data_IF_910007865479
#
_entry.id   IF_910007865479
#
_cell.length_a   1.000
_cell.length_b   1.000
_cell.length_c   1.000
_cell.angle_alpha   90.00
_cell.angle_beta   90.00
_cell.angle_gamma   90.00
#
_symmetry.space_group_name_H-M   'P 1'
#
loop_
_entity.id
_entity.type
_entity.pdbx_description
1 polymer ?
#
# COMPACT_ATOMS: atom_id res chain seq x y z
N UNK A 1 -25.25 3.25 -2.87
CA UNK A 1 -24.17 4.15 -3.29
C UNK A 1 -23.64 4.66 -2.11
N UNK A 2 -22.39 4.23 -2.00
CA UNK A 2 -21.70 4.79 -0.62
C UNK A 2 -21.62 6.24 -0.47
N UNK A 3 -22.21 6.79 0.57
CA UNK A 3 -22.13 8.24 0.49
C UNK A 3 -20.99 8.60 0.42
N UNK A 4 -20.71 9.59 -0.54
CA UNK A 4 -19.21 10.37 -0.76
C UNK A 4 -19.07 11.56 0.67
N UNK A 5 -17.82 11.16 0.65
CA UNK A 5 -17.23 11.98 2.00
C UNK A 5 -16.98 14.13 1.60
N UNK A 6 -17.18 14.69 2.06
CA UNK A 6 -17.08 15.55 2.15
C UNK A 6 -15.69 16.08 1.36
N UNK A 7 -15.78 16.99 0.47
CA UNK A 7 -14.55 17.44 -0.54
C UNK A 7 -13.03 17.77 0.08
N UNK A 8 -13.31 18.34 1.87
CA UNK A 8 -11.99 18.88 2.58
C UNK A 8 -11.56 17.62 2.97
N UNK A 9 -12.37 16.45 3.45
CA UNK A 9 -11.86 14.90 3.85
C UNK A 9 -10.98 14.44 2.51
N UNK A 10 -11.91 14.44 1.37
CA UNK A 10 -11.43 13.71 -0.30
C UNK A 10 -9.91 14.35 -0.41
N UNK A 11 -9.96 16.22 0.06
CA UNK A 11 -8.26 16.38 0.03
C UNK A 11 -6.94 16.32 0.37
N UNK A 12 -8.23 15.80 1.89
CA UNK A 12 -7.06 16.13 3.18
C UNK A 12 -6.36 14.54 2.76
N UNK A 13 -7.21 13.20 2.64
CA UNK A 13 -6.79 12.01 2.35
C UNK A 13 -5.90 11.86 0.99
N UNK A 14 -6.21 12.49 0.35
CA UNK A 14 -5.55 12.47 -1.12
C UNK A 14 -4.09 13.13 -0.48
N UNK A 15 -4.47 14.24 -0.28
CA UNK A 15 -2.67 14.88 0.34
C UNK A 15 -1.81 14.24 1.01
N UNK A 16 -2.24 13.38 2.05
CA UNK A 16 -1.72 12.03 3.05
C UNK A 16 -1.12 11.01 1.98
N UNK A 17 -1.92 10.69 0.86
CA UNK A 17 -1.27 9.97 -0.18
C UNK A 17 -0.21 10.52 -0.84
N UNK A 18 -0.50 10.96 -1.06
CA UNK A 18 0.88 11.98 -1.84
C UNK A 18 1.73 12.25 -1.01
N UNK A 19 1.70 12.55 0.17
CA UNK A 19 3.09 12.75 0.90
C UNK A 19 3.25 11.43 1.64
N UNK A 20 2.75 10.37 1.54
CA UNK A 20 3.12 8.92 1.56
C UNK A 20 4.63 8.49 0.36
N UNK A 21 3.94 8.82 -1.04
CA UNK A 21 4.52 9.03 -2.18
C UNK A 21 5.81 9.10 -2.42
N UNK A 22 5.86 10.84 -1.88
CA UNK A 22 6.91 11.48 -1.42
C UNK A 22 7.79 10.61 -0.56
N UNK A 23 7.39 10.23 0.59
CA UNK A 23 8.84 9.81 1.25
C UNK A 23 8.98 8.85 0.67
N UNK A 24 8.62 7.54 0.13
CA UNK A 24 8.84 6.34 -1.13
C UNK A 24 9.68 7.17 -1.85
N UNK A 25 9.24 7.45 -2.83
CA UNK A 25 10.12 8.12 -3.80
C UNK A 25 11.60 8.94 -3.26
N UNK A 26 11.99 9.62 -2.08
CA UNK A 26 12.59 10.40 -1.71
C UNK A 26 13.80 9.14 -1.13
N UNK A 27 13.29 8.16 -0.93
CA UNK A 27 14.30 6.58 -0.36
C UNK A 27 14.05 7.62 1.38
N UNK A 28 12.59 7.99 2.01
CA UNK A 28 12.56 8.19 3.30
C UNK A 28 11.96 7.13 4.02
N UNK A 29 12.40 5.88 4.14
CA UNK A 29 11.06 4.17 4.37
C UNK A 29 10.93 4.58 5.86
N UNK A 30 11.86 4.97 6.63
CA UNK A 30 11.32 5.57 7.89
C UNK A 30 10.63 6.23 8.57
N UNK A 31 10.32 7.29 7.90
CA UNK A 31 9.68 8.48 8.01
C UNK A 31 8.26 7.71 7.46
N UNK A 32 8.19 6.55 5.73
CA UNK A 32 7.24 6.09 5.73
C UNK A 32 6.26 5.22 6.73
N UNK A 33 7.14 4.03 7.28
CA UNK A 33 7.27 3.49 8.31
C UNK A 33 6.22 3.89 9.31
N UNK A 34 6.45 5.16 9.71
CA UNK A 34 5.96 6.11 11.31
C UNK A 34 4.60 6.61 10.85
N UNK A 35 3.96 6.38 9.72
CA UNK A 35 2.86 7.09 9.28
C UNK A 35 2.25 5.57 9.00
N UNK A 36 2.07 4.27 9.03
CA UNK A 36 1.66 2.97 9.47
C UNK A 36 0.76 2.36 10.58
N UNK A 37 -0.09 2.29 10.66
CA UNK A 37 -0.74 1.68 11.55
C UNK A 37 -0.39 0.55 12.58
N UNK A 38 -0.16 0.40 13.87
CA UNK A 38 0.49 -0.93 14.57
C UNK A 38 0.29 -2.04 14.21
N UNK A 39 -0.91 -2.12 13.83
CA UNK A 39 -1.67 -3.34 13.47
C UNK A 39 -1.59 -4.10 11.95
N UNK A 40 -0.99 -2.72 11.17
CA UNK A 40 -0.86 -3.08 9.44
C UNK A 40 -0.98 -4.47 9.14
N UNK A 41 -2.13 -4.79 7.91
CA UNK A 41 -1.60 -5.59 7.21
C UNK A 41 -1.07 -5.53 5.85
N UNK A 42 -0.18 -4.92 5.26
CA UNK A 42 0.62 -5.27 4.21
C UNK A 42 0.54 -5.95 2.77
N UNK A 43 -0.44 -6.03 2.49
CA UNK A 43 -0.50 -7.27 1.64
C UNK A 43 -0.65 -7.06 0.40
N UNK A 44 -0.11 -7.52 -0.72
CA UNK A 44 0.06 -8.44 -2.07
C UNK A 44 -0.63 -9.30 -2.69
N UNK A 45 -1.30 -9.48 -3.34
CA UNK A 45 -1.95 -11.08 -3.88
C UNK A 45 -1.07 -11.55 -5.45
N UNK A 46 -0.85 -12.42 -5.53
CA UNK A 46 -0.36 -13.13 -6.88
C UNK A 46 -1.78 -13.20 -7.68
N UNK A 47 -2.00 -12.74 -9.19
CA UNK A 47 -2.67 -12.63 -9.67
C UNK A 47 -2.50 -13.56 -11.19
N UNK A 48 -3.15 -14.68 -10.58
CA UNK A 48 -3.36 -15.99 -11.83
C UNK A 48 -3.73 -15.86 -12.76
N UNK A 49 -3.74 -15.99 -14.17
CA UNK A 49 -4.56 -15.88 -15.19
C UNK A 49 -5.46 -17.14 -14.97
N UNK A 50 -7.10 -16.78 -15.34
CA UNK A 50 -8.26 -17.36 -15.23
C UNK A 50 -9.09 -17.54 -16.84
N UNK A 51 -9.50 -18.35 -17.17
CA UNK A 51 -10.33 -18.62 -18.61
C UNK A 51 -11.75 -17.80 -17.86
N UNK A 52 -12.43 -16.91 -18.68
CA UNK A 52 -13.89 -15.81 -18.28
C UNK A 52 -14.68 -17.10 -17.82
N UNK A 53 -15.14 -18.08 -18.17
CA UNK A 53 -15.80 -19.11 -17.62
C UNK A 53 -15.31 -19.80 -15.92
N UNK A 54 -14.12 -19.63 -15.43
CA UNK A 54 -13.39 -20.04 -14.29
C UNK A 54 -13.37 -18.49 -13.70
N UNK A 55 -13.40 -17.46 -14.17
CA UNK A 55 -13.66 -16.21 -13.00
C UNK A 55 -14.94 -16.39 -12.80
N UNK A 56 -16.04 -16.63 -13.50
CA UNK A 56 -17.48 -16.75 -12.46
C UNK A 56 -17.58 -17.61 -12.11
N UNK A 57 -17.32 -18.72 -11.75
CA UNK A 57 -17.09 -19.64 -10.93
C UNK A 57 -16.48 -19.35 -8.96
N UNK A 58 -16.03 -18.23 -8.52
CA UNK A 58 -15.73 -17.93 -7.31
C UNK A 58 -14.00 -17.99 -7.39
N UNK A 59 -13.68 -16.88 -7.20
CA UNK A 59 -11.88 -16.66 -7.36
C UNK A 59 -12.07 -17.40 -5.98
N UNK A 60 -11.11 -18.65 -6.49
CA UNK A 60 -10.21 -19.43 -5.48
C UNK A 60 -9.45 -18.59 -4.95
N UNK A 61 -8.97 -18.92 -3.24
CA UNK A 61 -8.28 -18.45 -2.62
C UNK A 61 -6.57 -18.42 -3.13
N UNK A 62 -5.84 -17.19 -3.51
CA UNK A 62 -4.87 -17.16 -4.15
C UNK A 62 -3.82 -17.79 -3.16
N UNK A 63 -3.17 -18.78 -4.26
CA UNK A 63 -2.49 -19.66 -3.81
C UNK A 63 -1.37 -19.26 -3.36
N UNK A 64 -0.64 -17.93 -3.28
CA UNK A 64 0.81 -17.41 -2.69
C UNK A 64 0.22 -16.06 -2.95
N UNK A 65 1.05 -15.22 -1.88
CA UNK A 65 1.31 -14.14 -1.65
C UNK A 65 2.52 -13.55 -2.10
N UNK A 66 2.50 -12.25 -2.60
CA UNK A 66 4.09 -11.36 -2.98
C UNK A 66 4.67 -10.75 -1.24
N UNK A 67 3.49 -10.16 -1.31
CA UNK A 67 4.00 -9.55 0.01
C UNK A 67 2.74 -9.68 0.74
N UNK A 68 3.13 -10.55 2.49
CA UNK A 68 2.13 -10.73 3.34
C UNK A 68 2.48 -10.16 4.76
N UNK A 69 2.94 -9.17 4.59
CA UNK A 69 3.90 -8.76 6.02
C UNK A 69 3.02 -7.70 6.98
N UNK A 70 4.00 -7.73 8.70
CA UNK A 70 3.44 -7.12 9.73
C UNK A 70 4.01 -5.92 9.59
N UNK A 71 3.97 -4.52 10.20
CA UNK A 71 4.74 -3.88 10.61
C UNK A 71 6.59 -4.30 11.13
N UNK A 72 6.52 -5.03 11.62
CA UNK A 72 7.99 -5.52 12.35
C UNK A 72 8.62 -6.30 10.74
N UNK A 73 7.94 -6.71 10.11
CA UNK A 73 8.54 -7.25 8.89
C UNK A 73 8.94 -6.15 7.69
N UNK A 74 8.04 -5.07 7.92
CA UNK A 74 8.37 -4.01 7.38
C UNK A 74 9.31 -3.80 7.41
N UNK A 75 9.78 -3.33 8.75
CA UNK A 75 10.82 -2.46 9.74
C UNK A 75 12.14 -3.50 9.28
N UNK A 76 12.07 -4.81 9.08
CA UNK A 76 13.25 -5.62 8.88
C UNK A 76 13.40 -5.44 7.51
N UNK A 77 12.77 -5.40 6.33
CA UNK A 77 13.35 -4.64 4.90
C UNK A 77 13.76 -3.80 4.98
N UNK A 78 13.60 -2.67 5.62
CA UNK A 78 13.77 -1.26 5.77
C UNK A 78 15.31 -1.63 6.23
N UNK A 79 15.28 -1.84 7.67
CA UNK A 79 16.52 -1.91 7.93
C UNK A 79 17.63 -3.17 7.27
N UNK A 80 17.35 -4.10 5.85
CA UNK A 80 17.90 -4.46 5.11
C UNK A 80 18.64 -3.22 4.25
N UNK A 81 17.74 -2.39 3.60
CA UNK A 81 17.96 -1.40 2.81
C UNK A 81 19.10 -0.79 3.55
N UNK A 82 18.59 -0.13 4.98
CA UNK A 82 19.73 0.33 5.23
C UNK A 82 21.77 -0.48 5.44
N UNK A 83 21.81 -1.73 5.25
CA UNK A 83 22.60 -2.60 5.08
C UNK A 83 24.26 -1.71 4.00
N UNK A 84 23.47 -1.56 2.98
CA UNK A 84 23.73 -1.12 1.82
C UNK A 84 24.30 -2.79 1.24
N UNK A 85 23.90 -3.49 1.69
CA UNK A 85 24.27 -4.93 1.06
C UNK A 85 23.17 -5.73 0.40
N UNK A 86 21.60 -4.64 0.19
CA UNK A 86 20.87 -4.90 -0.91
C UNK A 86 21.22 -4.61 -2.14
N UNK A 87 21.86 -5.41 -2.85
CA UNK A 87 22.29 -5.19 -4.06
C UNK A 87 21.80 -5.18 -5.29
N UNK A 88 20.11 -5.56 -5.17
CA UNK A 88 18.90 -4.99 -6.16
C UNK A 88 19.03 -3.80 -6.44
N UNK A 89 18.99 -2.75 -5.00
CA UNK A 89 18.94 -1.12 -4.97
C UNK A 89 20.21 -0.60 -4.48
N UNK A 90 21.17 -0.78 -4.82
CA UNK A 90 22.40 -0.55 -4.03
C UNK A 90 23.43 -0.07 -6.15
N UNK A 91 23.11 1.02 -7.11
CA UNK A 91 22.46 2.25 -6.38
C UNK A 91 20.91 2.32 -6.43
N UNK A 92 20.29 2.68 -6.06
CA UNK A 92 19.06 3.42 -5.23
C UNK A 92 18.00 3.75 -6.84
N UNK A 93 17.41 2.96 -6.74
CA UNK A 93 15.98 2.53 -7.47
C UNK A 93 15.65 4.59 -7.50
N UNK A 94 15.58 4.74 -8.69
CA UNK A 94 14.60 6.08 -9.16
C UNK A 94 12.97 5.63 -9.33
N UNK A 95 12.04 6.10 -8.62
CA UNK A 95 10.84 6.10 -8.78
C UNK A 95 10.17 6.84 -8.41
N UNK A 96 8.69 7.13 -8.68
CA UNK A 96 7.60 7.95 -9.01
C UNK A 96 6.35 7.38 -8.92
N UNK A 97 5.78 7.98 -7.85
CA UNK A 97 4.61 6.95 -7.64
C UNK A 97 3.65 7.76 -8.19
N UNK A 98 2.60 7.82 -9.10
CA UNK A 98 1.44 8.61 -9.47
C UNK A 98 0.21 7.87 -9.01
N UNK A 99 -0.53 8.88 -8.17
CA UNK A 99 -1.29 8.32 -7.57
C UNK A 99 -2.88 9.20 -8.26
N UNK A 100 -4.07 8.73 -8.37
CA UNK A 100 -5.09 9.06 -8.93
C UNK A 100 -6.37 8.22 -8.54
N UNK A 101 -7.30 8.77 -9.28
CA UNK A 101 -8.69 8.14 -9.03
C UNK A 101 -9.03 7.67 -7.82
N UNK A 102 -8.73 8.48 -6.93
CA UNK A 102 -9.05 8.35 -5.00
C UNK A 102 -10.35 8.75 -5.02
N UNK A 103 -11.49 7.15 -4.99
CA UNK A 103 -12.39 7.05 -4.55
C UNK A 103 -12.08 7.06 -2.98
N UNK A 104 -13.33 7.77 -2.44
CA UNK A 104 -13.45 7.32 -0.50
C UNK A 104 -14.74 7.27 0.35
N UNK A 105 -14.96 6.27 1.32
CA UNK A 105 -16.21 5.90 1.57
C UNK A 105 -15.50 6.05 3.39
N UNK A 106 -16.81 6.49 3.84
CA UNK A 106 -16.89 6.08 5.29
C UNK A 106 -17.13 4.47 5.89
N UNK A 107 -16.71 4.12 6.77
CA UNK A 107 -17.33 2.40 6.85
C UNK A 107 -18.05 2.87 8.24
N UNK A 108 -18.17 1.41 8.89
CA UNK A 108 -18.93 1.31 10.11
C UNK A 108 -18.16 2.04 11.58
N UNK A 109 -16.45 1.89 11.17
CA UNK A 109 -15.76 2.19 12.36
C UNK A 109 -15.49 4.04 11.92
N UNK A 110 -15.95 5.22 12.97
CA UNK A 110 -15.36 6.22 12.79
C UNK A 110 -14.50 6.42 12.50
N UNK A 111 -14.25 7.29 11.92
CA UNK A 111 -12.62 8.18 11.52
C UNK A 111 -11.78 6.96 10.72
N UNK A 112 -12.68 5.60 10.36
CA UNK A 112 -11.82 4.60 9.34
C UNK A 112 -12.80 4.77 7.55
N UNK A 113 -11.85 4.71 6.96
CA UNK A 113 -11.77 5.23 5.53
C UNK A 113 -11.69 4.34 4.64
N UNK A 114 -12.85 4.08 3.66
CA UNK A 114 -12.22 2.64 2.51
C UNK A 114 -12.27 3.25 1.25
#
# INVERSE_FOLDING_TARGET
>A
MSAQVSLELHHRISQFLFHEASLLDDWKFRDWLAQLDEEIRYTMRTTVNAQTRDRRKGVQPPTTWIFNDTKDQLERRIARLETGMAWAEEPPSRTRHLISNCQISETDIPNVFA
#
